data_IF_236602689212
#
_entry.id   IF_236602689212
#
_cell.length_a   1.000
_cell.length_b   1.000
_cell.length_c   1.000
_cell.angle_alpha   90.00
_cell.angle_beta   90.00
_cell.angle_gamma   90.00
#
_symmetry.space_group_name_H-M   'P 1'
#
loop_
_entity.id
_entity.type
_entity.pdbx_description
1 polymer ?
#
# COMPACT_ATOMS: atom_id res chain seq x y z
N UNK A 1 1.23 14.51 -0.73
CA UNK A 1 1.18 13.40 -0.50
C UNK A 1 1.09 13.34 1.53
N UNK A 2 0.24 12.73 1.56
CA UNK A 2 -0.07 12.90 3.03
C UNK A 2 0.98 12.29 4.00
N UNK A 3 1.47 12.88 4.87
CA UNK A 3 2.58 12.54 5.70
C UNK A 3 2.30 11.08 6.57
N UNK A 4 0.85 11.05 6.59
CA UNK A 4 0.17 10.07 7.81
C UNK A 4 0.52 8.62 6.77
N UNK A 5 0.39 8.30 5.52
CA UNK A 5 0.15 7.23 4.84
C UNK A 5 1.73 6.75 4.93
N UNK A 6 2.70 7.74 4.75
CA UNK A 6 3.85 7.20 4.69
C UNK A 6 4.37 6.67 6.10
N UNK A 7 4.05 7.11 7.14
CA UNK A 7 3.79 6.58 8.81
C UNK A 7 3.35 5.18 8.26
N UNK A 8 1.99 4.86 8.40
CA UNK A 8 1.12 3.68 8.64
C UNK A 8 1.74 2.65 7.48
N UNK A 9 2.46 3.25 6.36
CA UNK A 9 3.76 2.21 5.84
C UNK A 9 4.59 1.36 6.50
N UNK A 10 5.41 2.29 7.07
CA UNK A 10 6.33 2.28 8.33
C UNK A 10 6.26 1.41 9.28
N UNK A 11 5.01 1.77 9.71
CA UNK A 11 4.48 1.01 11.16
C UNK A 11 3.77 -0.67 10.76
N UNK A 12 3.29 -0.35 9.37
CA UNK A 12 2.71 -1.90 8.96
C UNK A 12 3.97 -2.73 8.20
N UNK A 13 5.10 -2.20 8.02
CA UNK A 13 6.45 -2.81 7.61
C UNK A 13 6.52 -3.62 8.98
N UNK A 14 6.64 -2.58 10.16
CA UNK A 14 7.02 -3.16 11.13
C UNK A 14 6.18 -4.34 12.32
N UNK A 15 5.17 -4.63 11.74
CA UNK A 15 4.37 -5.62 11.52
C UNK A 15 4.51 -6.51 11.25
N UNK A 16 4.86 -6.42 9.67
CA UNK A 16 5.41 -7.53 8.93
C UNK A 16 6.84 -8.36 9.23
N UNK A 17 7.70 -7.79 9.91
CA UNK A 17 8.81 -8.13 10.39
C UNK A 17 8.31 -8.92 11.89
N UNK A 18 7.34 -8.38 12.61
CA UNK A 18 7.38 -9.27 13.48
C UNK A 18 6.35 -10.39 13.16
N UNK A 19 6.02 -10.64 12.42
CA UNK A 19 5.29 -11.94 11.56
C UNK A 19 6.95 -12.51 10.97
N UNK A 20 7.56 -11.74 10.71
CA UNK A 20 8.45 -13.10 9.72
C UNK A 20 9.62 -13.59 11.06
N UNK A 21 9.90 -12.77 12.03
CA UNK A 21 10.34 -13.02 12.67
C UNK A 21 9.64 -14.09 14.06
N UNK A 22 8.49 -14.33 14.03
CA UNK A 22 7.53 -15.50 14.38
C UNK A 22 7.82 -17.00 14.45
N UNK A 23 7.61 -17.29 15.71
CA UNK A 23 7.78 -19.19 15.92
C UNK A 23 6.47 -19.59 14.98
N UNK A 24 5.81 -18.75 14.68
CA UNK A 24 4.58 -19.95 13.74
C UNK A 24 4.77 -19.53 12.16
N UNK A 25 5.94 -18.08 12.04
CA UNK A 25 6.22 -18.30 10.52
C UNK A 25 7.94 -19.46 9.98
N UNK A 26 8.17 -19.49 11.26
CA UNK A 26 9.67 -20.08 11.26
C UNK A 26 9.82 -21.50 9.99
N UNK A 27 8.99 -22.12 9.94
CA UNK A 27 8.90 -23.10 9.08
C UNK A 27 9.07 -22.32 7.59
N UNK A 28 8.42 -21.57 7.72
CA UNK A 28 8.35 -20.84 6.39
C UNK A 28 9.26 -19.93 5.98
N UNK A 29 10.17 -20.13 6.20
CA UNK A 29 11.56 -19.26 6.18
C UNK A 29 12.64 -19.72 6.01
N UNK A 30 13.34 -19.64 4.91
CA UNK A 30 14.73 -20.28 4.96
C UNK A 30 16.02 -19.92 5.71
N UNK A 31 16.68 -21.13 6.34
CA UNK A 31 17.03 -21.12 7.81
C UNK A 31 18.24 -19.90 7.75
N UNK A 32 18.59 -19.42 6.76
CA UNK A 32 19.61 -18.04 7.11
C UNK A 32 18.69 -16.49 6.70
N UNK A 33 17.53 -16.60 5.76
CA UNK A 33 16.65 -15.60 5.56
C UNK A 33 16.83 -14.75 6.89
N UNK A 34 16.74 -13.15 7.08
CA UNK A 34 16.44 -12.12 7.82
C UNK A 34 15.83 -11.24 7.55
N UNK A 35 14.73 -10.76 8.16
CA UNK A 35 13.76 -9.92 7.84
C UNK A 35 14.36 -8.65 7.03
N UNK A 36 15.84 -7.96 7.87
CA UNK A 36 16.41 -7.00 6.42
C UNK A 36 16.76 -7.44 5.36
N UNK A 37 17.63 -8.77 5.29
CA UNK A 37 17.96 -9.48 4.47
C UNK A 37 16.43 -9.42 3.13
N UNK A 38 15.40 -10.06 3.79
CA UNK A 38 14.18 -10.41 2.57
C UNK A 38 13.69 -9.17 2.51
N UNK A 39 13.93 -7.78 3.01
CA UNK A 39 13.25 -6.57 2.14
C UNK A 39 14.26 -5.77 1.74
N UNK A 40 15.92 -6.14 1.53
CA UNK A 40 16.72 -5.85 0.53
C UNK A 40 16.55 -6.14 -0.79
N UNK A 41 16.28 -7.70 -0.71
CA UNK A 41 16.00 -8.75 -2.08
C UNK A 41 14.64 -7.98 -2.63
N UNK A 42 13.47 -7.57 -1.71
CA UNK A 42 12.46 -6.44 -2.44
C UNK A 42 12.69 -5.73 -3.10
N UNK A 43 13.23 -4.72 -1.84
CA UNK A 43 14.08 -3.41 -2.85
C UNK A 43 14.89 -3.74 -4.04
N UNK A 44 15.50 -4.76 -4.76
CA UNK A 44 16.24 -5.22 -5.50
C UNK A 44 15.30 -5.60 -6.65
N UNK A 45 14.09 -6.03 -6.47
CA UNK A 45 13.40 -6.99 -7.51
C UNK A 45 12.72 -5.36 -8.08
N UNK A 46 12.52 -5.44 -9.50
CA UNK A 46 11.66 -4.35 -10.20
C UNK A 46 10.00 -4.21 -10.70
N UNK A 47 9.76 -4.45 -8.64
CA UNK A 47 8.52 -4.32 -8.16
C UNK A 47 7.57 -3.21 -9.28
N UNK A 48 7.80 -2.21 -9.67
CA UNK A 48 7.18 -1.37 -9.92
C UNK A 48 7.94 -0.23 -10.73
N UNK A 49 7.56 0.76 -11.55
CA UNK A 49 8.35 1.31 -12.60
C UNK A 49 8.96 2.86 -11.52
N UNK A 50 8.94 2.87 -10.26
CA UNK A 50 9.54 3.93 -9.60
C UNK A 50 10.94 3.74 -9.61
N UNK A 51 12.03 4.74 -9.72
CA UNK A 51 13.31 4.85 -9.40
C UNK A 51 13.86 4.58 -8.11
N UNK A 52 14.79 3.05 -7.83
CA UNK A 52 14.65 2.52 -6.20
C UNK A 52 16.13 3.00 -6.12
N UNK A 53 16.40 3.15 -4.40
CA UNK A 53 18.01 3.88 -4.11
C UNK A 53 18.31 2.68 -3.51
N UNK A 54 18.92 1.42 -4.16
CA UNK A 54 19.31 0.06 -3.86
C UNK A 54 20.90 0.58 -3.06
N UNK A 55 22.12 1.09 -3.23
CA UNK A 55 22.96 1.80 -2.88
C UNK A 55 23.18 2.75 -1.57
N UNK A 56 22.01 3.08 -1.44
CA UNK A 56 21.75 4.27 -0.55
C UNK A 56 21.83 3.76 1.30
N UNK A 57 22.25 3.80 2.60
CA UNK A 57 21.33 3.56 3.43
C UNK A 57 20.27 3.00 3.87
N UNK A 58 20.06 2.40 4.20
CA UNK A 58 18.51 1.71 4.51
C UNK A 58 17.80 2.47 4.97
N UNK A 59 16.63 2.89 4.59
CA UNK A 59 15.53 4.18 5.35
C UNK A 59 14.40 3.51 5.13
N UNK A 60 13.62 3.08 6.00
CA UNK A 60 11.96 2.48 5.99
C UNK A 60 11.26 3.29 5.21
N UNK A 61 11.06 4.39 5.57
CA UNK A 61 10.55 5.37 4.29
C UNK A 61 10.58 5.65 3.22
N UNK A 62 11.73 5.39 2.86
CA UNK A 62 12.58 5.44 1.22
C UNK A 62 11.88 4.25 0.83
N UNK A 63 12.47 2.71 1.51
CA UNK A 63 11.67 1.56 1.09
C UNK A 63 9.97 1.51 0.65
N UNK A 64 9.55 2.32 1.66
CA UNK A 64 7.94 2.49 1.08
C UNK A 64 7.44 2.89 0.15
N UNK A 65 8.15 4.15 -0.25
CA UNK A 65 8.10 4.73 -1.40
C UNK A 65 8.54 4.16 -3.29
N UNK A 66 9.79 3.09 -2.55
CA UNK A 66 10.92 2.64 -3.86
C UNK A 66 9.80 1.86 -4.10
N UNK A 67 9.46 0.92 -3.28
CA UNK A 67 8.81 -0.51 -3.25
C UNK A 67 7.20 -0.16 -3.25
N UNK A 68 6.51 0.18 -3.05
CA UNK A 68 4.82 0.97 -3.10
C UNK A 68 4.11 0.50 -4.65
N UNK A 69 3.37 -0.73 -4.38
CA UNK A 69 2.53 -1.17 -5.34
C UNK A 69 0.73 -0.85 -5.36
N UNK A 70 0.30 -0.92 -6.32
CA UNK A 70 -1.39 -0.46 -5.99
C UNK A 70 -1.89 -1.93 -5.26
N UNK A 71 -2.84 -1.96 -4.25
CA UNK A 71 -3.29 -3.03 -3.89
C UNK A 71 -4.46 -3.72 -4.73
N UNK A 72 -4.34 -2.79 -6.05
CA UNK A 72 -6.05 -2.94 -6.44
C UNK A 72 -7.57 -2.46 -6.25
N UNK A 73 -7.36 -1.38 -5.18
CA UNK A 73 -8.37 -0.77 -4.43
C UNK A 73 -8.59 0.42 -4.38
N UNK A 74 -8.48 1.14 -5.44
CA UNK A 74 -8.59 2.34 -5.82
C UNK A 74 -10.28 2.33 -5.54
N UNK A 75 -10.49 3.38 -5.28
CA UNK A 75 -12.15 3.65 -5.13
C UNK A 75 -11.97 5.46 -5.48
N UNK A 76 -13.40 5.62 -4.87
CA UNK A 76 -13.53 7.04 -5.39
C UNK A 76 -13.91 7.46 -6.10
N UNK A 77 -13.81 9.36 -6.54
CA UNK A 77 -14.34 10.11 -7.97
C UNK A 77 -15.69 10.78 -8.20
N UNK A 78 -16.38 9.46 -7.64
CA UNK A 78 -17.90 9.51 -7.14
C UNK A 78 -18.32 9.86 -6.18
N UNK A 79 -17.90 11.15 -5.06
CA UNK A 79 -18.45 10.57 -3.90
C UNK A 79 -19.85 10.89 -3.42
N UNK A 80 -20.72 10.49 -2.11
CA UNK A 80 -22.17 10.66 -1.74
C UNK A 80 -21.59 12.26 -1.20
N UNK A 81 -22.76 13.65 -1.39
CA UNK A 81 -22.23 14.13 -1.03
C UNK A 81 -21.86 15.45 -1.84
N UNK A 82 -20.50 14.49 -2.71
CA UNK A 82 -19.97 15.49 -3.74
C UNK A 82 -20.66 15.35 -5.09
N UNK A 83 -20.76 14.50 -5.75
CA UNK A 83 -21.33 13.98 -6.88
C UNK A 83 -23.21 13.09 -7.31
N UNK A 84 -22.97 12.38 -6.14
CA UNK A 84 -24.13 11.17 -5.75
C UNK A 84 -24.99 12.30 -4.52
N UNK A 85 -26.48 11.86 -4.16
CA UNK A 85 -26.72 12.16 -3.03
C UNK A 85 -26.82 10.83 -2.31
N UNK A 86 -27.59 10.61 -1.12
CA UNK A 86 -27.64 9.51 -0.60
C UNK A 86 -28.73 8.29 -1.05
N UNK A 87 -29.13 8.56 -2.14
CA UNK A 87 -30.15 7.46 -3.04
C UNK A 87 -29.16 7.12 -4.42
N UNK A 88 -27.63 7.75 -4.49
CA UNK A 88 -26.84 7.43 -5.51
C UNK A 88 -27.30 8.23 -6.67
N UNK A 89 -28.21 9.41 -6.31
CA UNK A 89 -28.75 10.33 -7.71
C UNK A 89 -27.52 11.03 -8.30
N UNK A 90 -27.11 10.96 -9.48
CA UNK A 90 -26.38 12.50 -9.63
C UNK A 90 -26.81 13.81 -9.37
N UNK A 91 -26.51 14.46 -8.64
CA UNK A 91 -26.81 15.67 -8.20
C UNK A 91 -27.11 16.55 -9.46
N UNK A 92 -28.51 17.36 -9.42
CA UNK A 92 -28.74 18.18 -10.57
C UNK A 92 -29.44 17.14 -12.26
N UNK A 93 -29.64 15.95 -11.97
CA UNK A 93 -29.72 15.53 -13.27
C UNK A 93 -30.77 14.09 -13.23
N UNK A 94 -31.80 14.98 -13.60
CA UNK A 94 -33.26 13.22 -13.30
C UNK A 94 -32.27 12.13 -13.43
N UNK A 95 -32.87 10.75 -13.35
CA UNK A 95 -32.92 9.75 -13.63
C UNK A 95 -31.50 8.78 -14.14
N UNK A 96 -30.47 9.28 -13.63
CA UNK A 96 -29.10 8.94 -13.64
C UNK A 96 -29.05 8.29 -11.97
N UNK A 97 -27.54 7.63 -12.19
CA UNK A 97 -27.28 7.19 -11.07
C UNK A 97 -26.08 6.56 -11.03
N UNK A 98 -25.00 6.29 -9.51
CA UNK A 98 -23.86 5.66 -10.07
C UNK A 98 -23.61 4.88 -8.74
N UNK A 99 -23.69 3.29 -9.25
CA UNK A 99 -23.48 2.29 -7.92
C UNK A 99 -21.86 1.65 -8.50
N UNK A 100 -21.29 1.61 -7.79
CA UNK A 100 -19.97 1.01 -8.15
C UNK A 100 -18.80 2.07 -6.78
N UNK A 101 -17.68 1.37 -6.86
CA UNK A 101 -16.54 1.28 -5.78
C UNK A 101 -16.63 3.37 -6.00
N UNK A 102 -16.58 3.75 -6.76
CA UNK A 102 -16.29 5.27 -7.26
C UNK A 102 -17.05 6.58 -6.27
N UNK A 103 -17.88 5.89 -5.52
CA UNK A 103 -19.34 6.66 -4.40
C UNK A 103 -18.91 6.73 -3.29
#
# INVERSE_FOLDING_TARGET
QEPEDLEKCVEGLGTIIKVINSKAYAKYKYPEATAGGLLNLILALPTNLRTRHIASTFDMKQFCKDTVMTIYHYHGGCQVGKVVDNSYKVLGIDALRVIDGST
#
